data_IF_646768482985
#
_entry.id   IF_646768482985
#
_cell.length_a   1.000
_cell.length_b   1.000
_cell.length_c   1.000
_cell.angle_alpha   90.00
_cell.angle_beta   90.00
_cell.angle_gamma   90.00
#
_symmetry.space_group_name_H-M   'P 1'
#
loop_
_entity.id
_entity.type
_entity.pdbx_description
1 polymer ?
#
# COMPACT_ATOMS: atom_id res chain seq x y z
N UNK A 1 28.70 -43.73 -11.89
CA UNK A 1 28.65 -42.30 -10.96
C UNK A 1 28.21 -40.82 -11.66
N UNK A 2 28.57 -40.81 -12.80
CA UNK A 2 28.45 -39.43 -13.63
C UNK A 2 26.95 -39.27 -14.35
N UNK A 3 26.22 -40.94 -14.23
CA UNK A 3 24.55 -40.67 -14.65
C UNK A 3 23.75 -40.60 -13.65
N UNK A 4 24.45 -40.60 -12.17
CA UNK A 4 23.52 -40.22 -10.67
C UNK A 4 24.20 -38.93 -10.27
N UNK A 5 25.08 -38.17 -10.55
CA UNK A 5 25.48 -36.64 -10.87
C UNK A 5 24.57 -35.92 -11.50
N UNK A 6 24.40 -36.45 -12.76
CA UNK A 6 23.48 -36.05 -13.78
C UNK A 6 22.14 -35.99 -13.27
N UNK A 7 21.84 -37.15 -13.07
CA UNK A 7 20.22 -36.87 -11.78
C UNK A 7 19.71 -35.96 -11.07
N UNK A 8 21.36 -35.98 -10.08
CA UNK A 8 20.94 -35.31 -8.97
C UNK A 8 21.39 -33.76 -9.15
N UNK A 9 21.81 -32.74 -9.89
CA UNK A 9 21.51 -32.25 -10.92
C UNK A 9 20.22 -31.34 -11.41
N UNK A 10 19.50 -32.48 -11.99
CA UNK A 10 18.54 -32.42 -12.79
C UNK A 10 17.38 -32.36 -11.49
N UNK A 11 17.47 -32.83 -10.47
CA UNK A 11 16.57 -32.56 -9.61
C UNK A 11 16.51 -31.30 -8.66
N UNK A 12 18.23 -30.82 -8.47
CA UNK A 12 18.05 -29.44 -7.53
C UNK A 12 17.78 -28.72 -8.48
N UNK A 13 17.62 -28.37 -10.05
CA UNK A 13 17.44 -27.65 -10.49
C UNK A 13 15.99 -27.65 -10.57
N UNK A 14 14.91 -28.78 -10.76
CA UNK A 14 13.88 -28.37 -11.19
C UNK A 14 12.79 -28.22 -9.37
N UNK A 15 13.69 -28.25 -8.06
CA UNK A 15 13.29 -28.14 -7.00
C UNK A 15 13.40 -26.49 -6.17
N UNK A 16 14.04 -25.72 -7.10
CA UNK A 16 14.40 -24.27 -6.95
C UNK A 16 13.38 -23.29 -7.03
N UNK A 17 11.78 -23.71 -7.71
CA UNK A 17 10.63 -23.19 -8.14
C UNK A 17 9.78 -22.90 -6.88
N UNK A 18 10.40 -22.49 -5.64
CA UNK A 18 9.56 -21.61 -4.25
C UNK A 18 10.44 -21.80 -2.95
N UNK A 19 11.67 -21.80 -3.36
CA UNK A 19 12.86 -21.75 -2.48
C UNK A 19 13.35 -20.19 -2.45
N UNK A 20 13.04 -19.71 -3.71
CA UNK A 20 13.33 -18.08 -3.48
C UNK A 20 12.05 -17.84 -2.73
N UNK A 21 12.37 -16.88 -2.02
CA UNK A 21 11.37 -15.62 -1.52
C UNK A 21 10.82 -14.97 -2.41
N UNK A 22 9.77 -14.78 -2.62
CA UNK A 22 9.17 -14.21 -3.41
C UNK A 22 9.52 -12.46 -3.61
N UNK A 23 10.84 -12.22 -4.38
CA UNK A 23 10.87 -10.84 -4.28
C UNK A 23 10.04 -9.61 -4.68
N UNK A 24 8.98 -10.34 -5.23
CA UNK A 24 7.98 -8.91 -5.62
C UNK A 24 6.95 -8.27 -4.81
N UNK A 25 6.74 -8.99 -3.50
CA UNK A 25 6.37 -8.18 -2.77
C UNK A 25 7.18 -7.56 -1.70
N UNK A 26 8.06 -6.43 -2.07
CA UNK A 26 8.56 -5.78 -0.77
C UNK A 26 8.30 -4.94 -0.78
N UNK A 27 8.07 -4.55 0.14
CA UNK A 27 7.18 -3.38 0.34
C UNK A 27 8.51 -2.45 1.00
N UNK A 28 9.75 -2.39 0.98
CA UNK A 28 10.75 -1.76 1.32
C UNK A 28 10.98 -0.43 0.05
N UNK A 29 10.08 -0.74 -1.25
CA UNK A 29 10.49 -0.25 -2.18
C UNK A 29 9.63 1.15 -2.19
N UNK A 30 9.82 2.41 -2.10
CA UNK A 30 9.43 3.98 -1.87
C UNK A 30 8.27 3.89 -2.52
N UNK A 31 7.10 4.27 -2.44
CA UNK A 31 5.87 4.13 -3.55
C UNK A 31 5.69 6.20 -4.02
N UNK A 32 5.04 6.19 -4.99
CA UNK A 32 4.85 7.65 -4.98
C UNK A 32 3.38 8.39 -3.96
N UNK A 33 3.00 7.26 -3.85
CA UNK A 33 1.52 7.41 -2.20
C UNK A 33 2.67 8.00 -1.11
N UNK A 34 3.80 6.90 -0.88
CA UNK A 34 4.63 7.61 0.59
C UNK A 34 4.94 9.11 0.75
N UNK A 35 5.26 9.83 -0.50
CA UNK A 35 5.41 11.27 -0.63
C UNK A 35 4.01 12.05 -0.85
N UNK A 36 3.51 11.59 -0.33
CA UNK A 36 1.87 12.35 -0.60
C UNK A 36 1.59 13.08 0.93
N UNK A 37 1.71 14.50 0.84
CA UNK A 37 1.45 15.30 1.66
C UNK A 37 0.28 15.92 2.26
N UNK A 38 -0.26 15.52 3.67
CA UNK A 38 -1.28 15.27 4.35
C UNK A 38 -1.92 17.04 3.82
N UNK A 39 -3.11 17.67 3.44
CA UNK A 39 -3.89 18.56 2.91
C UNK A 39 -4.33 19.06 4.43
N UNK A 40 -4.60 20.13 4.65
CA UNK A 40 -5.21 20.96 5.29
C UNK A 40 -6.34 21.03 5.55
N UNK A 41 -7.39 20.80 6.22
CA UNK A 41 -8.80 20.99 6.25
C UNK A 41 -9.54 22.59 5.24
N UNK A 42 -10.26 21.67 4.51
CA UNK A 42 -11.28 22.76 3.49
C UNK A 42 -11.34 23.70 4.58
N UNK A 43 -11.05 25.35 4.16
CA UNK A 43 -11.75 26.66 5.21
C UNK A 43 -13.02 26.98 4.35
N UNK A 44 -13.54 27.65 5.20
CA UNK A 44 -14.95 27.93 4.53
C UNK A 44 -14.49 29.44 4.70
N UNK A 45 -14.94 30.87 3.16
CA UNK A 45 -14.25 31.48 2.74
C UNK A 45 -15.43 32.57 3.66
N UNK A 46 -14.86 33.42 4.55
CA UNK A 46 -15.66 34.68 5.08
C UNK A 46 -16.69 34.98 4.59
N UNK A 47 -18.10 34.75 5.10
CA UNK A 47 -19.52 34.66 4.69
C UNK A 47 -20.17 34.13 3.96
N UNK A 48 -19.51 32.61 3.95
CA UNK A 48 -20.20 31.58 2.94
C UNK A 48 -20.59 30.79 4.29
N UNK A 49 -21.97 30.26 4.22
CA UNK A 49 -22.69 29.58 4.65
C UNK A 49 -22.05 27.81 5.52
N UNK A 50 -21.28 27.13 6.62
CA UNK A 50 -21.38 25.94 6.62
C UNK A 50 -21.83 24.71 6.69
N UNK A 51 -21.50 23.83 6.02
CA UNK A 51 -22.40 22.73 5.70
C UNK A 51 -23.29 22.66 6.84
N UNK A 52 -24.52 21.85 6.46
CA UNK A 52 -25.74 21.74 8.06
C UNK A 52 -24.78 20.43 8.86
N UNK A 53 -24.63 20.41 10.02
CA UNK A 53 -24.47 19.19 10.55
C UNK A 53 -24.94 18.35 11.36
N UNK A 54 -26.55 19.21 11.27
CA UNK A 54 -27.20 18.63 12.16
C UNK A 54 -27.96 16.85 11.63
N UNK A 55 -27.69 16.73 10.81
CA UNK A 55 -28.06 15.39 10.11
C UNK A 55 -26.43 14.62 10.12
N UNK A 56 -25.43 15.03 10.46
CA UNK A 56 -24.18 13.99 10.55
C UNK A 56 -24.07 13.26 11.60
N UNK A 57 -23.75 12.36 11.24
CA UNK A 57 -23.35 10.96 11.84
C UNK A 57 -22.45 11.29 12.90
N UNK A 58 -22.24 11.19 14.01
CA UNK A 58 -21.82 11.23 15.59
C UNK A 58 -20.87 10.02 15.51
N UNK A 59 -19.80 10.46 14.90
CA UNK A 59 -18.70 9.45 15.32
C UNK A 59 -18.11 9.11 16.88
N UNK A 60 -18.09 8.21 17.13
CA UNK A 60 -18.28 7.86 18.80
C UNK A 60 -16.20 7.90 18.96
N UNK A 61 -15.83 8.42 20.53
CA UNK A 61 -14.66 8.25 20.57
C UNK A 61 -13.99 6.79 20.43
N UNK A 62 -13.21 6.81 19.81
CA UNK A 62 -12.20 5.60 20.10
C UNK A 62 -11.34 5.15 21.21
N UNK A 63 -11.94 4.35 22.30
CA UNK A 63 -11.62 3.95 23.14
C UNK A 63 -10.25 2.99 23.47
N UNK A 64 -10.01 2.18 22.15
CA UNK A 64 -8.65 1.58 22.35
C UNK A 64 -7.75 1.67 20.90
N UNK A 65 -6.56 1.42 21.07
CA UNK A 65 -5.43 2.02 20.42
C UNK A 65 -5.62 1.27 19.09
N UNK A 66 -5.10 1.67 17.75
CA UNK A 66 -5.24 0.51 16.95
C UNK A 66 -4.82 -0.12 16.52
N UNK A 67 -5.39 -1.36 16.05
CA UNK A 67 -4.59 -3.25 15.73
C UNK A 67 -3.63 -3.06 15.52
N UNK A 68 -2.55 -3.75 15.96
CA UNK A 68 -1.20 -4.08 15.35
C UNK A 68 -1.33 -4.24 13.59
N UNK A 69 -0.73 -3.69 12.70
CA UNK A 69 -0.76 -4.35 11.40
C UNK A 69 0.24 -5.06 11.27
N UNK A 70 0.15 -5.88 10.22
CA UNK A 70 1.17 -7.26 10.00
C UNK A 70 2.29 -6.66 8.91
N UNK A 71 3.38 -6.58 9.62
CA UNK A 71 4.77 -6.05 8.79
C UNK A 71 4.81 -7.20 7.51
N UNK A 72 4.72 -8.35 7.39
CA UNK A 72 4.89 -8.89 6.54
C UNK A 72 3.89 -8.90 5.21
N UNK A 73 2.67 -8.13 4.94
CA UNK A 73 1.96 -8.19 4.04
C UNK A 73 1.46 -6.80 3.94
N UNK A 74 2.44 -6.53 2.44
CA UNK A 74 2.29 -4.94 2.07
C UNK A 74 0.64 -4.37 2.05
N UNK A 75 0.64 -3.73 1.88
CA UNK A 75 -0.93 -2.80 1.37
C UNK A 75 -1.09 -2.68 -0.40
N UNK A 76 -2.22 -3.20 -0.81
CA UNK A 76 -2.34 -2.85 -2.06
C UNK A 76 -2.04 -1.48 -2.59
N UNK A 77 -1.64 -1.38 -3.82
CA UNK A 77 -1.46 0.21 -4.36
C UNK A 77 -2.63 0.53 -4.41
N UNK A 78 -3.17 1.88 -4.01
CA UNK A 78 -4.11 2.42 -4.56
C UNK A 78 -4.33 2.99 -5.88
N UNK A 79 -5.86 2.92 -6.39
CA UNK A 79 -5.94 3.62 -7.55
C UNK A 79 -5.14 4.79 -7.99
N UNK A 80 -4.91 5.09 -9.00
CA UNK A 80 -4.62 6.13 -9.46
C UNK A 80 -6.22 7.27 -9.18
N UNK A 81 -6.09 8.15 -8.36
CA UNK A 81 -6.89 9.54 -8.27
C UNK A 81 -6.74 10.46 -9.70
N UNK A 82 -7.91 10.03 -10.30
CA UNK A 82 -7.81 10.99 -11.43
C UNK A 82 -6.94 10.93 -12.89
N UNK A 83 -7.30 11.98 -14.13
CA UNK A 83 -6.51 12.09 -15.13
C UNK A 83 -4.96 12.70 -14.54
N UNK A 84 -4.02 12.37 -15.30
CA UNK A 84 -2.52 13.04 -14.87
C UNK A 84 -3.08 14.71 -14.94
N UNK A 85 -2.25 15.22 -13.61
CA UNK A 85 -2.30 16.60 -13.45
C UNK A 85 -1.60 17.17 -14.86
N UNK A 86 -2.52 18.19 -15.00
CA UNK A 86 -1.97 18.93 -16.30
C UNK A 86 -0.63 19.73 -15.46
N UNK A 87 0.41 19.54 -16.31
CA UNK A 87 2.14 19.93 -16.08
C UNK A 87 2.02 21.54 -16.45
N UNK A 88 2.57 22.59 -15.08
CA UNK A 88 1.70 23.70 -15.31
C UNK A 88 3.07 24.31 -16.28
N UNK A 89 2.74 25.25 -17.01
CA UNK A 89 4.10 25.55 -18.39
C UNK A 89 5.14 26.76 -17.31
#
# INVERSE_FOLDING_TARGET
>A
MKRLLLLALTSLALGACGLLPNRTANCAKPKPYESAEQLPALRVEAGMALPDTRNALKIPELKSPPPPRDPSRCLDEPPPFGAARPVSP
#
